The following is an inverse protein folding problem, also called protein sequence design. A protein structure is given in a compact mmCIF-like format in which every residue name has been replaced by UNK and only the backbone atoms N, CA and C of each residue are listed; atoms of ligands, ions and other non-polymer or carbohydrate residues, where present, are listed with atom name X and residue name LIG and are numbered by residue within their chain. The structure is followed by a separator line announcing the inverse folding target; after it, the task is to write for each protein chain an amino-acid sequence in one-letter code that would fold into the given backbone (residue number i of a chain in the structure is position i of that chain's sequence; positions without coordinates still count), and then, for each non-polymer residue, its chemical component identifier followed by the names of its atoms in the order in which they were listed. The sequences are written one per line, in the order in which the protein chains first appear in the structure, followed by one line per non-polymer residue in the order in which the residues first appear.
data_IF_871394003678
#
_entry.id   IF_871394003678
#
_cell.length_a   1.000
_cell.length_b   1.000
_cell.length_c   1.000
_cell.angle_alpha   90.00
_cell.angle_beta   90.00
_cell.angle_gamma   90.00
#
_symmetry.space_group_name_H-M   'P 1'
#
loop_
_entity.id
_entity.type
_entity.pdbx_description
1 polymer ?
#
# COMPACT_ATOMS: atom_id res chain seq x y z
N UNK A 1 -7.02 -25.97 -29.02
CA UNK A 1 -6.86 -26.15 -27.28
C UNK A 1 -6.47 -24.69 -26.63
N UNK A 2 -6.84 -23.69 -26.66
CA UNK A 2 -6.35 -22.61 -25.97
C UNK A 2 -6.47 -22.81 -24.61
N UNK A 3 -5.63 -23.48 -24.09
CA UNK A 3 -5.65 -22.98 -22.68
C UNK A 3 -5.92 -21.39 -21.80
N UNK A 4 -7.22 -21.47 -20.99
CA UNK A 4 -7.46 -20.61 -20.21
C UNK A 4 -6.31 -20.24 -19.51
N UNK A 5 -5.57 -19.47 -19.44
CA UNK A 5 -4.49 -19.40 -18.11
C UNK A 5 -5.47 -18.75 -17.09
N UNK A 6 -5.76 -19.31 -16.29
CA UNK A 6 -6.54 -18.71 -15.13
C UNK A 6 -5.84 -17.72 -14.50
N UNK A 7 -6.85 -16.44 -15.19
CA UNK A 7 -6.24 -14.98 -14.46
C UNK A 7 -6.08 -14.81 -12.98
N UNK A 8 -4.31 -14.45 -12.85
CA UNK A 8 -4.03 -14.59 -11.49
C UNK A 8 -4.65 -12.96 -10.62
N UNK A 9 -5.28 -13.42 -9.87
CA UNK A 9 -5.81 -12.22 -8.78
C UNK A 9 -5.03 -12.02 -7.91
N UNK A 10 -4.42 -10.32 -7.50
CA UNK A 10 -3.40 -9.87 -6.06
C UNK A 10 -4.61 -8.69 -5.68
N UNK A 11 -4.28 -8.63 -4.70
CA UNK A 11 -4.96 -7.43 -3.83
C UNK A 11 -3.56 -6.30 -3.93
N UNK A 12 -4.10 -5.18 -3.74
CA UNK A 12 -3.29 -3.69 -4.18
C UNK A 12 -2.33 -4.25 -2.90
N UNK A 13 -2.66 -4.19 -1.83
CA UNK A 13 -1.83 -4.41 -0.97
C UNK A 13 -0.92 -5.54 -0.81
N UNK A 14 -1.02 -6.30 -1.51
CA UNK A 14 0.04 -7.66 -1.20
C UNK A 14 0.60 -7.50 -2.53
N UNK A 15 0.44 -6.89 -3.71
CA UNK A 15 1.38 -6.46 -4.68
C UNK A 15 2.69 -5.16 -4.02
N UNK A 16 1.87 -3.85 -3.32
CA UNK A 16 3.02 -3.23 -2.83
C UNK A 16 3.62 -3.49 -2.03
N UNK A 17 3.06 -4.18 -0.84
CA UNK A 17 3.97 -5.29 0.23
C UNK A 17 5.06 -5.86 -0.37
N UNK A 18 4.95 -6.76 -1.43
CA UNK A 18 5.63 -7.41 -1.94
C UNK A 18 6.99 -6.42 -2.69
N UNK A 19 6.58 -5.37 -3.44
CA UNK A 19 7.56 -4.26 -3.90
C UNK A 19 8.18 -3.89 -2.92
N UNK A 20 7.73 -3.54 -1.73
CA UNK A 20 8.52 -3.22 -0.73
C UNK A 20 9.72 -3.56 0.25
N UNK A 21 8.86 -4.82 -0.26
CA UNK A 21 10.53 -5.94 0.81
C UNK A 21 11.69 -5.78 0.25
N UNK A 22 12.86 -4.77 0.49
CA UNK A 22 14.08 -4.63 0.10
C UNK A 22 14.87 -4.42 1.38
N UNK A 23 15.92 -5.25 1.49
CA UNK A 23 16.88 -5.38 2.46
C UNK A 23 16.78 -6.27 3.68
N UNK A 24 17.25 -6.46 4.73
CA UNK A 24 17.42 -6.95 5.68
C UNK A 24 16.57 -6.72 7.08
N UNK A 25 15.42 -7.57 6.81
CA UNK A 25 14.56 -7.15 8.16
C UNK A 25 15.25 -6.88 9.71
N UNK A 26 16.49 -6.85 9.87
CA UNK A 26 16.76 -6.38 11.48
C UNK A 26 16.27 -4.74 11.43
N UNK A 27 14.93 -5.54 12.35
CA UNK A 27 14.58 -4.61 13.35
C UNK A 27 15.11 -3.72 14.63
N UNK A 28 16.86 -3.85 14.72
CA UNK A 28 17.48 -2.77 15.26
C UNK A 28 17.46 -1.36 14.74
N UNK A 29 16.94 -1.04 13.16
CA UNK A 29 17.02 0.37 12.49
C UNK A 29 16.07 1.13 13.10
N UNK A 30 15.19 0.90 13.85
CA UNK A 30 13.84 1.34 14.13
C UNK A 30 14.00 3.11 14.37
N UNK A 31 14.10 3.55 13.17
CA UNK A 31 13.75 4.96 13.34
C UNK A 31 12.35 5.11 13.46
N UNK A 32 11.60 4.98 14.70
CA UNK A 32 10.21 5.45 14.92
C UNK A 32 10.02 5.98 15.72
N UNK A 33 9.06 7.09 15.49
CA UNK A 33 9.05 8.38 16.51
C UNK A 33 8.23 7.90 17.98
N UNK A 34 8.43 8.49 19.13
CA UNK A 34 8.10 8.23 20.58
C UNK A 34 6.40 8.72 19.91
N UNK A 35 5.57 8.41 21.16
CA UNK A 35 4.04 9.04 21.17
C UNK A 35 3.90 9.80 21.21
N UNK A 36 4.23 11.04 21.82
CA UNK A 36 4.37 12.05 21.40
C UNK A 36 4.36 12.65 20.06
N UNK A 37 5.51 12.21 19.40
CA UNK A 37 5.94 12.77 18.37
C UNK A 37 5.17 11.98 17.07
N UNK A 38 4.35 10.75 17.56
CA UNK A 38 3.59 10.34 16.54
C UNK A 38 2.19 11.09 16.65
N UNK A 39 1.87 11.71 17.26
CA UNK A 39 0.80 12.19 18.02
C UNK A 39 0.79 13.73 17.41
N UNK A 40 1.68 14.35 17.23
CA UNK A 40 1.61 15.35 16.45
C UNK A 40 2.02 15.69 15.21
N UNK A 41 2.83 14.60 14.42
CA UNK A 41 3.19 14.42 13.27
C UNK A 41 1.32 13.71 12.66
N UNK A 42 0.58 12.86 13.31
CA UNK A 42 -0.47 12.27 12.42
C UNK A 42 -1.40 13.73 12.28
N UNK A 43 -1.38 14.70 13.37
CA UNK A 43 -2.22 15.82 13.34
C UNK A 43 -1.64 17.08 12.40
N UNK A 44 -0.15 16.80 12.68
CA UNK A 44 -0.10 17.52 11.13
C UNK A 44 -0.37 17.51 9.71
N UNK A 45 -0.04 15.80 9.45
CA UNK A 45 -0.40 15.22 7.92
C UNK A 45 -1.98 15.23 8.01
N UNK A 46 -2.73 15.28 9.06
CA UNK A 46 -4.48 15.86 8.69
C UNK A 46 -4.28 16.67 8.21
N UNK A 47 -4.01 18.06 9.08
CA UNK A 47 -4.23 19.03 8.63
C UNK A 47 -4.03 19.82 7.43
N UNK A 48 -3.02 19.34 7.15
CA UNK A 48 -2.40 19.27 5.37
C UNK A 48 -3.59 18.86 4.43
N UNK A 49 -4.26 17.75 4.53
CA UNK A 49 -5.42 17.15 4.18
C UNK A 49 -6.55 18.44 3.68
N UNK A 50 -6.53 18.26 1.98
CA UNK A 50 -7.39 19.16 1.19
C UNK A 50 -8.94 18.88 1.65
N UNK A 51 -10.06 19.39 1.26
CA UNK A 51 -11.24 19.02 1.06
C UNK A 51 -11.79 17.74 0.04
N UNK A 52 -10.89 17.81 -0.96
CA UNK A 52 -11.32 16.71 -2.07
C UNK A 52 -10.01 15.24 -1.33
N UNK A 53 -9.38 15.44 -0.03
CA UNK A 53 -8.71 14.53 0.53
C UNK A 53 -9.47 13.16 0.12
N UNK A 54 -9.69 11.64 0.13
CA UNK A 54 -9.76 10.37 0.28
C UNK A 54 -8.66 9.94 0.61
N UNK A 55 -9.24 9.17 1.86
CA UNK A 55 -8.50 8.17 2.93
C UNK A 55 -8.11 7.12 2.50
N UNK A 56 -8.79 6.78 1.17
CA UNK A 56 -8.54 4.83 0.95
C UNK A 56 -9.46 5.57 -1.05
N UNK A 57 -8.98 4.92 -1.79
CA UNK A 57 -10.04 5.09 -3.13
C UNK A 57 -9.83 3.72 -3.86
N UNK A 58 -10.79 3.19 -4.50
CA UNK A 58 -10.82 2.12 -5.46
C UNK A 58 -10.48 1.84 -6.40
N UNK A 59 -9.02 0.91 -6.50
CA UNK A 59 -7.77 0.76 -7.86
C UNK A 59 -8.23 -0.34 -8.12
N UNK A 60 -8.03 -0.35 -9.62
CA UNK A 60 -8.24 -1.96 -10.48
C UNK A 60 -7.51 -1.71 -11.57
N UNK A 61 -6.49 -2.41 -12.23
CA UNK A 61 -5.90 -2.77 -12.87
C UNK A 61 -5.47 -4.48 -13.62
N UNK A 62 -5.04 -4.61 -14.72
CA UNK A 62 -4.64 -5.32 -15.50
C UNK A 62 -3.34 -5.36 -15.87
N UNK A 63 -2.62 -6.34 -15.61
CA UNK A 63 -1.41 -6.65 -16.89
C UNK A 63 -1.10 -7.95 -17.38
N UNK A 64 -0.73 -8.21 -18.54
CA UNK A 64 -1.32 -9.64 -19.10
C UNK A 64 -2.38 -10.56 -18.55
N UNK A 65 -2.19 -11.60 -17.62
CA UNK A 65 -3.16 -12.63 -17.25
C UNK A 65 -2.99 -11.88 -15.66
N UNK A 66 -2.62 -11.22 -15.13
CA UNK A 66 -2.32 -10.23 -13.67
C UNK A 66 -3.67 -9.40 -13.41
N UNK A 67 -5.03 -9.64 -13.01
CA UNK A 67 -5.54 -8.80 -12.36
C UNK A 67 -5.21 -8.12 -10.99
N UNK A 68 -5.08 -6.98 -10.90
CA UNK A 68 -4.85 -6.16 -9.36
C UNK A 68 -6.15 -5.46 -9.03
N UNK A 69 -6.31 -5.51 -8.01
CA UNK A 69 -7.66 -4.74 -7.44
C UNK A 69 -7.53 -4.52 -5.92
N UNK A 70 -8.31 -3.51 -5.60
CA UNK A 70 -7.99 -3.34 -4.02
C UNK A 70 -8.58 -1.72 -3.82
N UNK A 71 -8.03 -1.28 -2.20
CA UNK A 71 -8.04 0.37 -1.84
C UNK A 71 -6.56 0.49 -1.67
N UNK A 72 -6.07 1.77 -1.89
CA UNK A 72 -5.10 2.72 -1.20
C UNK A 72 -5.56 4.13 -1.20
#
# INVERSE_FOLDING_TARGET
MTAVLSALRVGVRDLCEFTAREGDLDVRFGMSPNAREGVAGHSTVVARRGAEYQSEVALKGCHDDLTVSGRA
#
